data_IF_928629292959
#
_entry.id   IF_928629292959
#
_cell.length_a   1.000
_cell.length_b   1.000
_cell.length_c   1.000
_cell.angle_alpha   90.00
_cell.angle_beta   90.00
_cell.angle_gamma   90.00
#
_symmetry.space_group_name_H-M   'P 1'
#
loop_
_entity.id
_entity.type
_entity.pdbx_description
1 polymer ?
#
# COMPACT_ATOMS: atom_id res chain seq x y z
N UNK A 1 11.13 -29.18 -30.67
CA UNK A 1 11.06 -27.81 -30.70
C UNK A 1 12.03 -27.03 -29.58
N UNK A 2 12.74 -26.19 -29.98
CA UNK A 2 13.05 -25.52 -29.45
C UNK A 2 12.46 -24.71 -28.33
N UNK A 3 13.52 -24.54 -26.89
CA UNK A 3 12.94 -24.09 -25.90
C UNK A 3 12.82 -21.75 -26.19
N UNK A 4 12.21 -21.57 -26.02
CA UNK A 4 12.12 -20.15 -26.04
C UNK A 4 13.03 -19.89 -25.01
N UNK A 5 14.40 -19.17 -25.42
CA UNK A 5 15.53 -18.36 -24.01
C UNK A 5 14.44 -18.10 -23.05
N UNK A 6 13.15 -16.63 -23.33
CA UNK A 6 12.57 -16.11 -22.20
C UNK A 6 11.66 -17.26 -21.18
N UNK A 7 11.22 -18.48 -21.82
CA UNK A 7 10.85 -19.91 -20.97
C UNK A 7 12.12 -20.43 -20.29
N UNK A 8 12.95 -20.89 -20.91
CA UNK A 8 14.19 -20.94 -20.37
C UNK A 8 14.48 -20.00 -19.00
N UNK A 9 14.85 -18.57 -19.16
CA UNK A 9 15.11 -17.70 -18.01
C UNK A 9 14.48 -17.55 -16.68
N UNK A 10 12.62 -18.39 -16.97
CA UNK A 10 12.06 -18.67 -15.85
C UNK A 10 12.35 -19.66 -15.02
N UNK A 11 12.61 -20.85 -16.28
CA UNK A 11 12.64 -22.13 -15.90
C UNK A 11 13.45 -22.43 -14.87
N UNK A 12 15.39 -21.41 -15.07
CA UNK A 12 15.94 -21.43 -14.71
C UNK A 12 16.18 -21.22 -12.97
N UNK A 13 15.84 -19.94 -12.95
CA UNK A 13 15.46 -19.55 -11.66
C UNK A 13 14.42 -19.48 -11.11
N UNK A 14 13.23 -20.86 -11.17
CA UNK A 14 12.38 -20.66 -10.21
C UNK A 14 12.12 -20.61 -8.64
N UNK A 15 10.83 -19.46 -8.58
CA UNK A 15 10.78 -19.32 -6.96
C UNK A 15 11.10 -20.84 -6.05
N UNK A 16 11.90 -20.74 -5.31
CA UNK A 16 12.55 -21.32 -4.28
C UNK A 16 11.95 -21.41 -2.56
N UNK A 17 11.84 -20.07 -2.94
CA UNK A 17 12.13 -19.31 -1.54
C UNK A 17 13.54 -18.74 -0.82
N UNK A 18 14.84 -18.92 -1.50
CA UNK A 18 15.58 -18.70 -0.85
C UNK A 18 16.49 -17.59 -2.14
N UNK A 19 15.62 -17.96 -3.84
CA UNK A 19 16.35 -16.79 -4.47
C UNK A 19 15.19 -15.76 -4.87
N UNK A 20 14.49 -15.25 -3.62
CA UNK A 20 13.39 -14.13 -4.00
C UNK A 20 13.92 -12.96 -5.70
N UNK A 21 15.38 -12.76 -4.75
CA UNK A 21 15.97 -11.63 -6.07
C UNK A 21 16.51 -12.32 -6.98
N UNK A 22 16.71 -13.08 -7.21
CA UNK A 22 17.12 -13.65 -8.80
C UNK A 22 15.80 -13.80 -9.65
N UNK A 23 15.07 -14.25 -8.76
CA UNK A 23 13.92 -14.88 -9.57
C UNK A 23 13.31 -13.62 -9.85
N UNK A 24 13.06 -12.75 -9.22
CA UNK A 24 12.29 -11.28 -9.22
C UNK A 24 12.83 -10.42 -10.54
N UNK A 25 14.24 -10.52 -10.60
CA UNK A 25 15.23 -10.08 -11.59
C UNK A 25 14.53 -10.71 -12.76
N UNK A 26 14.64 -12.38 -12.89
CA UNK A 26 14.66 -12.75 -14.07
C UNK A 26 13.08 -12.73 -14.51
N UNK A 27 11.91 -12.38 -13.83
CA UNK A 27 10.58 -12.35 -14.06
C UNK A 27 11.21 -10.74 -14.72
N UNK A 28 11.21 -9.98 -14.38
CA UNK A 28 11.64 -8.08 -14.54
C UNK A 28 12.07 -8.14 -16.35
N UNK A 29 13.04 -9.17 -16.10
CA UNK A 29 13.37 -9.29 -17.61
C UNK A 29 12.29 -9.63 -18.51
N UNK A 30 12.03 -10.35 -18.42
CA UNK A 30 10.62 -11.22 -19.18
C UNK A 30 9.68 -10.43 -19.60
N UNK A 31 9.03 -10.12 -18.08
CA UNK A 31 7.93 -8.99 -18.74
C UNK A 31 8.12 -7.95 -18.91
N UNK A 32 8.92 -6.90 -19.13
CA UNK A 32 9.76 -5.99 -19.91
C UNK A 32 9.80 -6.07 -21.24
N UNK A 33 10.37 -7.21 -21.81
CA UNK A 33 10.78 -8.11 -22.94
C UNK A 33 9.36 -8.05 -23.52
N UNK A 34 8.09 -8.78 -23.06
CA UNK A 34 6.24 -8.74 -23.64
C UNK A 34 5.87 -7.61 -23.15
N UNK A 35 6.94 -6.38 -23.02
CA UNK A 35 5.68 -5.27 -22.86
C UNK A 35 4.48 -5.16 -21.60
N UNK A 36 4.87 -6.14 -20.68
CA UNK A 36 3.93 -6.85 -19.33
C UNK A 36 4.41 -6.31 -18.07
N UNK A 37 5.27 -5.32 -17.80
CA UNK A 37 5.76 -4.49 -16.56
C UNK A 37 4.87 -4.35 -15.77
N UNK A 38 3.71 -3.62 -16.28
CA UNK A 38 1.93 -2.79 -15.58
C UNK A 38 1.88 -4.29 -14.78
N UNK A 39 1.47 -5.47 -14.99
CA UNK A 39 1.40 -6.27 -14.58
C UNK A 39 1.97 -6.27 -12.88
N UNK A 40 3.26 -6.20 -12.71
CA UNK A 40 4.07 -5.88 -11.28
C UNK A 40 3.77 -4.55 -10.83
N UNK A 41 3.27 -3.57 -11.31
CA UNK A 41 2.52 -2.07 -10.93
C UNK A 41 1.20 -2.80 -10.18
N UNK A 42 0.33 -3.17 -11.30
CA UNK A 42 -0.78 -3.19 -10.63
C UNK A 42 -0.45 -4.22 -9.40
N UNK A 43 0.52 -5.22 -9.26
CA UNK A 43 -0.01 -6.50 -8.17
C UNK A 43 0.47 -5.02 -6.37
N UNK A 44 1.71 -4.11 -6.91
CA UNK A 44 2.18 -3.35 -5.93
C UNK A 44 1.15 -2.61 -5.73
N UNK A 45 0.45 -2.07 -6.72
CA UNK A 45 -1.03 -0.92 -6.53
C UNK A 45 -1.74 -1.74 -4.88
N UNK A 46 -2.21 -3.11 -5.96
CA UNK A 46 -2.96 -3.68 -5.23
C UNK A 46 -2.77 -3.92 -3.54
N UNK A 47 -1.62 -4.49 -3.52
CA UNK A 47 -0.83 -5.03 -2.29
C UNK A 47 -1.08 -3.33 -1.32
N UNK A 48 -0.68 -2.56 -1.60
CA UNK A 48 -0.48 -1.42 -0.83
C UNK A 48 -2.16 -0.52 -0.49
N UNK A 49 -3.03 -0.39 -1.39
CA UNK A 49 -4.30 0.06 -1.17
C UNK A 49 -5.14 -1.43 -0.29
N UNK A 50 -4.97 -2.56 -0.39
CA UNK A 50 -5.34 -3.53 0.60
C UNK A 50 -4.50 -3.23 1.70
N UNK A 51 -3.59 -2.86 2.21
CA UNK A 51 -2.75 -2.39 3.65
C UNK A 51 -3.60 -1.20 3.94
N UNK A 52 -3.56 -0.15 3.11
CA UNK A 52 -4.05 0.69 3.96
C UNK A 52 -5.54 0.66 4.09
N UNK A 53 -6.30 0.45 3.30
CA UNK A 53 -7.71 -0.15 3.99
C UNK A 53 -8.09 -1.32 4.42
N UNK A 54 -7.14 -2.02 5.16
CA UNK A 54 -7.28 -2.73 6.22
C UNK A 54 -6.42 -2.60 7.50
N UNK A 55 -5.77 -1.63 7.24
CA UNK A 55 -5.07 -1.30 8.51
C UNK A 55 -6.04 -0.63 9.85
N UNK A 56 -6.25 -1.10 10.81
CA UNK A 56 -6.64 -1.07 12.08
C UNK A 56 -6.24 -0.50 13.22
N UNK A 57 -6.17 0.37 13.79
CA UNK A 57 -5.84 0.38 15.60
C UNK A 57 -5.93 -0.11 16.10
N UNK A 58 -5.17 -1.10 17.07
CA UNK A 58 -5.88 -1.88 18.38
C UNK A 58 -6.15 -1.22 19.33
N UNK A 59 -7.22 -1.24 19.99
CA UNK A 59 -8.20 -0.53 21.10
C UNK A 59 -6.67 -0.60 22.50
N UNK A 60 -6.52 0.36 22.72
CA UNK A 60 -5.27 0.78 23.81
C UNK A 60 -3.86 1.23 23.31
N UNK A 61 -3.78 0.99 22.22
CA UNK A 61 -2.69 1.47 21.23
C UNK A 61 -2.07 2.41 21.34
N UNK A 62 -0.91 2.62 20.60
CA UNK A 62 -0.69 4.77 20.76
C UNK A 62 -1.18 5.00 19.25
N UNK A 63 -2.09 5.83 19.36
CA UNK A 63 -2.64 6.57 18.04
C UNK A 63 -1.64 7.44 17.19
N UNK A 64 -0.18 7.97 17.91
CA UNK A 64 0.90 7.95 17.02
C UNK A 64 1.42 7.36 16.27
N UNK A 65 1.73 6.28 16.84
CA UNK A 65 2.42 5.03 16.00
C UNK A 65 1.62 4.42 14.66
N UNK A 66 0.04 4.37 15.24
CA UNK A 66 -0.87 3.89 14.18
C UNK A 66 -0.92 5.60 13.44
N UNK A 67 -1.03 6.57 13.49
CA UNK A 67 -1.13 7.35 12.84
C UNK A 67 0.01 7.71 11.66
N UNK A 68 1.54 7.45 12.16
CA UNK A 68 2.71 7.17 11.38
C UNK A 68 2.58 5.96 10.20
N UNK A 69 2.11 4.81 10.85
CA UNK A 69 1.91 3.84 9.79
C UNK A 69 0.66 4.34 8.91
N UNK A 70 -0.08 5.01 9.19
CA UNK A 70 -1.02 5.21 8.25
C UNK A 70 -0.39 6.47 6.70
N UNK A 71 0.23 7.40 7.45
CA UNK A 71 1.06 8.54 6.94
C UNK A 71 1.81 7.57 5.76
N UNK A 72 2.96 6.68 6.32
CA UNK A 72 3.81 6.07 5.35
C UNK A 72 2.66 4.98 4.06
N UNK A 73 1.80 4.65 5.03
CA UNK A 73 0.94 4.22 3.26
C UNK A 73 0.23 5.02 2.53
N UNK A 74 -0.29 6.13 2.79
CA UNK A 74 -0.83 7.21 2.01
C UNK A 74 0.30 7.55 1.21
N UNK A 75 1.76 7.56 1.91
CA UNK A 75 2.91 8.65 0.81
C UNK A 75 3.06 7.52 0.13
N UNK A 76 3.10 6.25 -0.09
CA UNK A 76 3.08 4.82 -0.77
C UNK A 76 2.18 4.68 -1.58
N UNK A 77 1.22 5.54 -1.63
CA UNK A 77 -0.23 5.23 -2.70
C UNK A 77 0.13 6.35 -3.66
N UNK A 78 0.87 7.30 -3.08
CA UNK A 78 0.69 8.94 -3.86
C UNK A 78 2.14 8.29 -4.88
N UNK A 79 2.97 7.64 -4.14
CA UNK A 79 4.13 7.66 -5.39
C UNK A 79 3.70 6.72 -6.45
N UNK A 80 2.93 5.61 -5.60
CA UNK A 80 2.12 4.59 -6.90
C UNK A 80 1.09 5.68 -8.02
N UNK A 81 0.90 6.28 -7.84
CA UNK A 81 0.15 7.63 -8.46
C UNK A 81 -1.70 7.15 -8.49
N UNK A 82 -1.77 6.47 -7.03
CA UNK A 82 -3.45 5.43 -7.31
C UNK A 82 -4.79 6.71 -6.98
N UNK A 83 -4.36 8.12 -7.05
CA UNK A 83 -4.87 9.23 -7.33
C UNK A 83 -6.27 9.07 -6.31
N UNK A 84 -6.35 9.05 -5.10
CA UNK A 84 -7.34 9.10 -3.72
C UNK A 84 -7.01 10.55 -3.82
N UNK A 85 -8.17 11.54 -3.49
CA UNK A 85 -8.18 12.82 -3.06
C UNK A 85 -8.52 12.66 -1.22
N UNK A 86 -7.57 13.74 -0.90
CA UNK A 86 -7.23 13.94 0.85
C UNK A 86 -8.35 13.75 1.48
N UNK A 87 -9.60 14.06 1.04
CA UNK A 87 -10.86 13.75 1.95
C UNK A 87 -11.08 12.18 1.82
N UNK A 88 -10.99 11.33 1.10
CA UNK A 88 -10.74 9.77 1.18
C UNK A 88 -9.78 9.28 1.80
N UNK A 89 -8.39 9.82 1.99
CA UNK A 89 -7.07 9.13 2.80
C UNK A 89 -7.93 9.69 4.30
N UNK A 90 -8.17 10.99 4.73
CA UNK A 90 -8.79 11.34 5.99
C UNK A 90 -9.49 10.32 6.74
N UNK A 91 -10.49 10.12 5.50
CA UNK A 91 -11.89 9.16 6.01
C UNK A 91 -11.57 7.84 6.33
N UNK A 92 -10.56 7.31 5.35
CA UNK A 92 -10.18 5.92 5.71
C UNK A 92 -9.10 5.87 6.82
N UNK A 93 -8.27 6.88 7.68
CA UNK A 93 -7.54 7.14 8.81
C UNK A 93 -8.33 7.22 9.96
N UNK A 94 -9.51 7.77 9.94
CA UNK A 94 -10.71 8.38 10.98
C UNK A 94 -11.50 6.47 11.17
N UNK A 95 -11.65 6.01 9.58
CA UNK A 95 -12.34 4.44 9.78
C UNK A 95 -11.40 3.37 10.40
N UNK A 96 -10.01 3.62 10.51
CA UNK A 96 -8.94 2.87 10.88
C UNK A 96 -8.90 2.64 12.85
N UNK A 97 -9.39 4.11 13.48
CA UNK A 97 -9.54 4.16 14.70
C UNK A 97 -10.79 2.72 15.13
N UNK A 98 -10.40 2.91 16.66
CA UNK A 98 -11.05 2.10 17.25
C UNK A 98 -12.45 2.73 17.78
N UNK A 99 -13.30 2.19 17.99
CA UNK A 99 -14.86 2.67 18.33
C UNK A 99 -14.87 3.71 19.53
N UNK A 100 -13.57 3.95 20.93
CA UNK A 100 -13.19 4.21 21.74
C UNK A 100 -12.99 5.92 21.14
N UNK A 101 -12.97 5.86 19.68
CA UNK A 101 -12.49 7.28 19.16
C UNK A 101 -13.53 8.26 18.55
N UNK A 102 -14.87 7.42 18.56
CA UNK A 102 -16.12 7.67 18.15
C UNK A 102 -16.22 9.16 18.51
N UNK A 103 -15.88 9.67 19.83
CA UNK A 103 -16.25 11.24 20.37
C UNK A 103 -15.23 12.06 19.34
N UNK A 104 -14.05 11.73 19.12
CA UNK A 104 -12.74 12.15 18.37
C UNK A 104 -13.48 12.06 16.89
N UNK A 105 -13.85 11.40 16.46
CA UNK A 105 -14.11 11.28 15.14
C UNK A 105 -15.41 12.48 14.94
N UNK A 106 -16.37 12.74 15.37
CA UNK A 106 -17.53 13.21 15.50
C UNK A 106 -16.95 14.77 15.88
N UNK A 107 -15.60 14.50 16.74
CA UNK A 107 -15.59 16.01 16.75
C UNK A 107 -14.68 16.74 15.88
N UNK A 108 -14.06 15.76 15.26
CA UNK A 108 -13.02 16.27 13.73
C UNK A 108 -13.98 16.26 12.71
N UNK A 109 -14.95 15.77 12.50
CA UNK A 109 -16.13 16.13 11.37
C UNK A 109 -16.73 17.34 11.45
N UNK A 110 -17.48 17.80 12.90
CA UNK A 110 -17.93 18.74 12.97
C UNK A 110 -17.35 20.34 12.78
N UNK A 111 -15.69 20.40 13.50
CA UNK A 111 -15.08 21.41 13.51
C UNK A 111 -14.75 21.98 12.01
N UNK A 112 -14.88 22.05 11.03
CA UNK A 112 -14.89 23.32 10.08
C UNK A 112 -13.37 23.26 9.83
N UNK A 113 -12.82 23.32 10.78
CA UNK A 113 -11.17 23.68 10.64
C UNK A 113 -10.58 23.16 9.41
N UNK A 114 -8.97 23.62 8.86
CA UNK A 114 -8.40 22.76 8.04
C UNK A 114 -8.21 21.28 7.82
N UNK A 115 -9.32 20.25 7.75
CA UNK A 115 -8.91 19.07 7.71
C UNK A 115 -7.56 18.69 7.47
N UNK A 116 -6.31 18.19 7.85
CA UNK A 116 -5.23 17.60 7.56
C UNK A 116 -4.86 16.67 8.07
N UNK A 117 -3.96 15.66 7.71
CA UNK A 117 -3.74 14.54 8.40
C UNK A 117 -2.11 14.40 9.53
N UNK A 118 -1.65 15.81 9.23
CA UNK A 118 -0.91 16.43 10.08
C UNK A 118 -1.59 16.25 11.68
N UNK A 119 -2.59 16.98 11.77
CA UNK A 119 -3.60 17.19 12.81
C UNK A 119 -3.69 15.88 13.68
N UNK A 120 -4.10 14.53 12.84
CA UNK A 120 -4.35 13.04 12.85
C UNK A 120 -3.22 12.67 14.15
N UNK A 121 -2.37 13.01 13.93
CA UNK A 121 -1.19 12.54 14.17
C UNK A 121 -0.25 13.08 15.11
N UNK A 122 -0.88 14.28 15.32
CA UNK A 122 0.18 15.55 17.00
C UNK A 122 -0.86 14.86 18.15
#
# INVERSE_FOLDING_TARGET
MSKNLLTMILETNKFNGTNYNDWLRNLRIVLDFENQTYVLDRHIRYAATKAFFDTKMTEGSSVREHGIKMLSLMEKLEDLQVGLDNDTYIDVILQSLPPSYNPFVVNYNMNGLEKSINELIN
#
